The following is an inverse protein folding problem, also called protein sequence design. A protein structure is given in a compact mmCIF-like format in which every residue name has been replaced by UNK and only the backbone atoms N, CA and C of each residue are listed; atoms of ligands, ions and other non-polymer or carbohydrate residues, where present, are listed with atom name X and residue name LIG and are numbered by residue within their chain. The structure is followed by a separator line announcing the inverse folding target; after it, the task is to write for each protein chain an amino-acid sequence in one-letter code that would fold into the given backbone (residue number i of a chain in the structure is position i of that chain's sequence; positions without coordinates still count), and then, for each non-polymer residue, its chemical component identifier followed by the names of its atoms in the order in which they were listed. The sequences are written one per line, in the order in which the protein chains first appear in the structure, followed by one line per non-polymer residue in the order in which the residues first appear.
data_IF_700621064303
#
_entry.id   IF_700621064303
#
_cell.length_a   1.000
_cell.length_b   1.000
_cell.length_c   1.000
_cell.angle_alpha   90.00
_cell.angle_beta   90.00
_cell.angle_gamma   90.00
#
_symmetry.space_group_name_H-M   'P 1'
#
loop_
_entity.id
_entity.type
_entity.pdbx_description
1 polymer ?
#
# COMPACT_ATOMS: atom_id res chain seq x y z
N UNK A 1 59.48 40.23 48.90
CA UNK A 1 59.55 41.48 48.31
C UNK A 1 57.67 41.38 48.03
N UNK A 2 56.93 42.44 48.57
CA UNK A 2 55.69 42.50 47.95
C UNK A 2 54.40 41.85 47.73
N UNK A 3 53.63 41.33 48.64
CA UNK A 3 52.20 41.84 48.02
C UNK A 3 51.19 41.57 46.40
N UNK A 4 49.81 41.14 46.71
CA UNK A 4 48.43 41.81 46.83
C UNK A 4 47.54 39.98 46.63
N UNK A 5 47.28 39.21 47.33
CA UNK A 5 45.91 39.60 47.72
C UNK A 5 44.88 39.03 46.80
N UNK A 6 43.93 37.80 47.16
CA UNK A 6 42.42 37.46 47.23
C UNK A 6 42.17 37.03 45.67
N UNK A 7 41.68 35.82 45.60
CA UNK A 7 40.33 35.20 46.13
C UNK A 7 39.92 34.11 45.44
N UNK A 8 39.60 33.19 46.71
CA UNK A 8 38.88 31.87 46.22
C UNK A 8 37.46 32.24 47.11
N UNK A 9 36.56 31.05 47.13
CA UNK A 9 37.33 29.67 46.50
C UNK A 9 35.13 29.33 46.15
N UNK A 10 34.83 27.68 45.78
CA UNK A 10 34.06 26.77 45.66
C UNK A 10 33.17 26.47 44.95
N UNK A 11 33.33 25.81 43.88
CA UNK A 11 32.00 24.49 43.79
C UNK A 11 30.54 25.25 44.17
N UNK A 12 29.54 24.88 43.43
CA UNK A 12 28.39 23.54 43.33
C UNK A 12 27.40 24.07 42.28
N UNK A 13 27.28 22.89 41.36
CA UNK A 13 25.74 22.41 41.05
C UNK A 13 24.54 23.09 40.41
N UNK A 14 24.17 22.57 39.67
CA UNK A 14 22.33 22.52 39.34
C UNK A 14 22.09 23.68 38.55
N UNK A 15 21.66 23.74 37.02
CA UNK A 15 20.23 23.53 36.53
C UNK A 15 20.14 23.45 34.81
N UNK A 16 19.54 22.18 34.81
CA UNK A 16 19.23 21.51 33.34
C UNK A 16 17.45 21.78 34.18
N UNK A 17 16.88 22.71 34.18
CA UNK A 17 14.88 22.32 33.79
C UNK A 17 14.85 23.50 33.57
N UNK A 18 13.28 23.76 32.75
CA UNK A 18 12.21 24.85 32.50
C UNK A 18 12.70 25.86 31.87
N UNK A 19 11.81 25.36 30.26
CA UNK A 19 11.31 27.01 29.79
C UNK A 19 10.25 26.41 29.22
N UNK A 20 9.06 25.52 29.73
CA UNK A 20 7.95 25.46 28.99
C UNK A 20 6.77 26.09 30.04
N UNK A 21 5.86 27.03 30.02
CA UNK A 21 4.86 27.40 30.65
C UNK A 21 4.48 29.15 29.97
N UNK A 22 4.13 29.17 29.29
CA UNK A 22 3.21 30.54 29.20
C UNK A 22 1.82 30.30 27.94
N UNK A 23 0.59 30.55 28.66
CA UNK A 23 -0.44 30.08 27.49
C UNK A 23 -1.19 31.16 26.93
N UNK A 24 -1.97 31.57 26.28
CA UNK A 24 -3.40 30.68 26.67
C UNK A 24 -4.23 30.02 25.56
N UNK A 25 -5.00 29.11 26.09
CA UNK A 25 -6.51 28.85 25.11
C UNK A 25 -6.77 30.28 24.34
N UNK A 26 -7.42 29.81 23.29
CA UNK A 26 -8.68 30.11 22.78
C UNK A 26 -9.73 29.25 22.21
N UNK A 27 -10.65 29.19 23.47
CA UNK A 27 -12.40 28.30 23.25
C UNK A 27 -12.78 29.19 21.95
N UNK A 28 -13.34 27.96 20.93
CA UNK A 28 -14.38 28.16 20.31
C UNK A 28 -15.31 26.99 20.24
N UNK A 29 -16.50 28.00 20.79
CA UNK A 29 -17.75 27.43 21.41
C UNK A 29 -18.18 26.75 20.52
N UNK A 30 -19.58 25.78 20.40
CA UNK A 30 -20.48 25.01 19.52
C UNK A 30 -21.82 25.86 19.05
N UNK A 31 -22.06 26.66 18.60
CA UNK A 31 -23.22 27.24 18.42
C UNK A 31 -23.82 26.72 17.26
N UNK A 32 -24.96 26.30 18.00
CA UNK A 32 -26.61 25.96 17.83
C UNK A 32 -26.96 26.87 17.15
N UNK A 33 -27.52 27.41 16.10
CA UNK A 33 -28.32 28.53 14.98
C UNK A 33 -29.87 27.59 14.17
N UNK A 34 -30.62 27.65 15.21
CA UNK A 34 -32.30 27.26 14.64
C UNK A 34 -32.60 28.19 13.37
N UNK A 35 -32.66 27.89 12.25
CA UNK A 35 -33.11 28.71 11.25
C UNK A 35 -34.70 27.92 11.17
N UNK A 36 -35.49 28.78 11.49
CA UNK A 36 -36.89 28.65 11.19
C UNK A 36 -37.15 28.91 10.10
N UNK A 37 -37.62 27.75 8.84
CA UNK A 37 -38.35 28.34 8.11
C UNK A 37 -39.96 28.15 7.93
N UNK A 38 -40.32 29.49 7.37
CA UNK A 38 -41.62 29.87 7.33
C UNK A 38 -42.68 28.18 6.55
N UNK A 39 -43.36 28.03 6.58
CA UNK A 39 -44.12 27.32 6.38
C UNK A 39 -45.61 27.74 5.45
N UNK A 40 -45.12 28.04 4.20
CA UNK A 40 -46.21 28.22 2.73
C UNK A 40 -47.23 26.61 2.66
N UNK A 41 -48.46 26.84 2.74
CA UNK A 41 -48.97 25.77 2.34
C UNK A 41 -49.61 25.83 0.94
N UNK A 42 -49.50 25.36 0.10
CA UNK A 42 -50.40 24.52 -0.89
C UNK A 42 -49.81 23.29 -1.24
N UNK A 43 -50.79 21.85 -1.37
CA UNK A 43 -50.84 20.59 -1.58
C UNK A 43 -50.88 20.40 -3.13
N UNK A 44 -50.51 19.59 -3.96
CA UNK A 44 -50.68 18.95 -4.79
C UNK A 44 -49.68 17.41 -4.95
N UNK A 45 -50.66 16.38 -5.16
CA UNK A 45 -50.23 14.92 -5.01
C UNK A 45 -48.89 14.61 -5.64
N UNK A 46 -47.94 13.90 -5.65
CA UNK A 46 -47.60 12.95 -6.93
C UNK A 46 -46.85 12.00 -5.92
N UNK A 47 -47.22 10.55 -5.69
CA UNK A 47 -46.64 9.28 -5.62
C UNK A 47 -45.24 9.11 -5.79
N UNK A 48 -44.29 9.81 -5.67
CA UNK A 48 -43.34 9.27 -6.62
C UNK A 48 -42.69 7.76 -6.35
N UNK A 49 -42.91 6.79 -7.28
CA UNK A 49 -42.80 5.68 -6.69
C UNK A 49 -40.95 5.15 -6.79
N UNK A 50 -40.84 4.71 -5.54
CA UNK A 50 -39.37 4.48 -5.42
C UNK A 50 -39.19 3.34 -6.06
N UNK A 51 -38.84 3.26 -6.90
CA UNK A 51 -37.83 2.41 -7.64
C UNK A 51 -36.83 1.38 -6.97
N UNK A 52 -37.13 0.49 -6.28
CA UNK A 52 -36.59 -0.29 -5.55
C UNK A 52 -35.37 -0.79 -6.78
N UNK A 53 -33.82 -0.22 -6.42
CA UNK A 53 -33.27 -0.67 -6.73
C UNK A 53 -32.40 -1.68 -6.74
N UNK A 54 -32.29 -2.98 -7.47
CA UNK A 54 -32.09 -4.09 -7.10
C UNK A 54 -30.61 -4.33 -6.85
N UNK A 55 -30.41 -4.58 -5.11
CA UNK A 55 -29.29 -4.68 -4.58
C UNK A 55 -28.69 -5.54 -5.59
N UNK A 56 -27.33 -5.70 -6.06
CA UNK A 56 -26.51 -6.49 -6.79
C UNK A 56 -26.19 -7.39 -5.43
N UNK A 57 -26.08 -8.59 -5.68
CA UNK A 57 -25.20 -9.53 -5.23
C UNK A 57 -23.97 -8.92 -4.17
N UNK A 58 -24.15 -9.88 -2.70
CA UNK A 58 -22.61 -9.19 -1.68
C UNK A 58 -21.73 -9.84 -2.72
N UNK A 59 -20.42 -8.98 -2.75
CA UNK A 59 -19.24 -9.29 -3.10
C UNK A 59 -18.51 -9.71 -1.54
N UNK A 60 -17.99 -10.92 -1.76
CA UNK A 60 -17.57 -11.55 -1.08
C UNK A 60 -15.56 -11.36 -1.38
N UNK A 61 -14.84 -10.68 -0.33
CA UNK A 61 -13.87 -10.40 -0.08
C UNK A 61 -12.46 -11.62 0.67
N UNK A 62 -11.70 -11.81 0.27
CA UNK A 62 -10.79 -12.25 1.37
C UNK A 62 -9.54 -10.97 1.80
N UNK A 63 -9.50 -11.14 3.14
CA UNK A 63 -8.44 -10.28 4.03
C UNK A 63 -7.66 -10.73 4.63
N UNK A 64 -6.67 -10.01 4.73
CA UNK A 64 -5.10 -10.33 5.36
C UNK A 64 -4.93 -9.02 6.57
N UNK A 65 -4.70 -9.26 7.76
CA UNK A 65 -4.52 -7.99 8.31
C UNK A 65 -3.66 -8.19 9.31
N UNK A 66 -2.60 -7.33 9.69
CA UNK A 66 -2.26 -7.04 11.48
C UNK A 66 -2.73 -5.95 12.41
N UNK A 67 -3.68 -5.60 11.85
CA UNK A 67 -4.27 -4.85 12.93
C UNK A 67 -4.46 -5.58 14.25
N UNK A 68 -5.04 -5.00 14.77
CA UNK A 68 -5.30 -5.31 16.23
C UNK A 68 -7.23 -6.02 16.20
N UNK A 69 -7.65 -6.99 16.38
CA UNK A 69 -9.39 -6.86 16.31
C UNK A 69 -9.87 -6.02 17.85
N UNK A 70 -11.14 -5.60 17.57
CA UNK A 70 -11.23 -4.77 18.12
C UNK A 70 -13.50 -4.99 18.14
N UNK A 71 -13.79 -4.53 19.01
CA UNK A 71 -15.67 -4.52 18.96
C UNK A 71 -16.19 -3.12 18.39
N UNK A 72 -16.51 -2.82 17.52
CA UNK A 72 -17.91 -1.98 16.85
C UNK A 72 -18.64 -1.75 17.99
N UNK A 73 -19.51 -1.22 17.91
CA UNK A 73 -20.25 -0.37 19.35
C UNK A 73 -21.07 -1.54 18.69
N UNK A 74 -21.55 -2.33 18.09
CA UNK A 74 -22.97 -3.24 18.25
C UNK A 74 -22.34 -4.81 18.55
N UNK A 75 -21.18 -4.73 19.23
CA UNK A 75 -20.69 -5.87 19.47
C UNK A 75 -19.79 -6.61 18.12
N UNK A 76 -19.75 -6.12 16.88
CA UNK A 76 -19.46 -7.14 15.77
C UNK A 76 -17.66 -6.54 15.69
N UNK A 77 -17.34 -7.47 15.14
CA UNK A 77 -16.02 -7.65 14.72
C UNK A 77 -15.24 -6.76 14.07
N UNK A 78 -14.75 -5.78 14.17
CA UNK A 78 -13.86 -4.84 13.19
C UNK A 78 -12.34 -4.94 13.67
N UNK A 79 -11.23 -3.93 13.28
CA UNK A 79 -10.01 -4.04 13.31
C UNK A 79 -9.47 -2.43 13.24
N UNK A 80 -9.20 -2.23 14.24
CA UNK A 80 -8.67 -1.05 14.84
C UNK A 80 -7.53 -0.52 14.14
N UNK A 81 -6.54 0.83 14.24
CA UNK A 81 -5.18 0.99 14.11
C UNK A 81 -4.14 0.98 14.77
N UNK A 82 -4.30 -0.17 15.73
CA UNK A 82 -3.77 -0.62 16.90
C UNK A 82 -2.88 -1.89 16.07
N UNK A 83 -1.99 -2.01 16.47
CA UNK A 83 -0.94 -3.03 15.67
C UNK A 83 -1.06 -4.60 16.54
N UNK A 84 -1.40 -5.64 15.85
CA UNK A 84 -1.51 -6.95 16.41
C UNK A 84 -0.22 -7.60 16.07
N UNK A 85 0.38 -8.15 16.73
CA UNK A 85 1.90 -9.09 16.70
C UNK A 85 1.23 -10.50 15.86
N UNK A 86 -0.31 -10.99 16.06
CA UNK A 86 -0.50 -11.94 15.24
C UNK A 86 -1.08 -11.45 13.85
N UNK A 87 -1.05 -11.60 12.48
CA UNK A 87 -1.46 -11.54 11.19
C UNK A 87 -2.51 -12.74 11.39
N UNK A 88 -3.75 -12.18 10.86
CA UNK A 88 -5.69 -12.89 11.02
C UNK A 88 -5.79 -12.63 9.40
N UNK A 89 -6.62 -13.45 9.00
CA UNK A 89 -6.87 -13.40 7.45
C UNK A 89 -8.86 -14.25 7.84
N UNK A 90 -9.40 -13.41 6.96
CA UNK A 90 -11.04 -14.04 6.82
C UNK A 90 -11.36 -13.79 5.65
N UNK A 91 -13.13 -13.26 5.90
CA UNK A 91 -14.07 -13.12 4.74
C UNK A 91 -14.73 -11.27 5.06
N UNK A 92 -14.53 -10.31 3.82
CA UNK A 92 -15.72 -9.57 4.03
C UNK A 92 -16.41 -9.31 3.42
N UNK A 93 -17.78 -9.30 3.36
CA UNK A 93 -18.42 -8.91 3.23
C UNK A 93 -19.04 -6.99 2.02
N UNK A 94 -18.96 -7.61 1.27
CA UNK A 94 -19.12 -6.14 0.54
C UNK A 94 -20.69 -5.73 -0.10
N UNK A 95 -21.93 -4.60 0.47
CA UNK A 95 -22.67 -4.63 -0.42
C UNK A 95 -23.14 -3.31 -0.98
N UNK A 96 -23.93 -2.99 -2.16
CA UNK A 96 -23.55 -1.81 -2.76
C UNK A 96 -24.56 -0.84 -2.27
N UNK A 97 -24.18 0.21 -2.09
CA UNK A 97 -24.84 1.57 -1.69
C UNK A 97 -25.02 2.78 -2.56
N UNK A 98 -25.95 2.58 -3.57
CA UNK A 98 -26.09 3.73 -4.40
C UNK A 98 -24.48 3.53 -5.49
N UNK A 99 -23.72 4.02 -5.13
CA UNK A 99 -22.52 4.52 -6.21
C UNK A 99 -21.44 3.75 -5.08
N UNK A 100 -21.28 3.45 -3.82
CA UNK A 100 -20.00 3.28 -3.02
C UNK A 100 -20.76 1.36 -2.28
N UNK A 101 -19.00 1.17 -1.82
CA UNK A 101 -19.58 -0.29 -1.28
C UNK A 101 -19.60 -0.11 0.44
N UNK A 102 -20.37 -0.87 1.24
CA UNK A 102 -20.38 -0.97 2.85
C UNK A 102 -20.14 -2.28 3.16
N UNK A 103 -19.65 -2.70 4.16
CA UNK A 103 -19.03 -3.49 4.62
C UNK A 103 -20.00 -4.15 5.75
N UNK A 104 -20.67 -4.94 5.17
CA UNK A 104 -22.18 -5.52 5.91
C UNK A 104 -21.42 -6.48 7.38
N UNK A 105 -20.39 -7.70 6.76
CA UNK A 105 -20.06 -8.96 8.02
C UNK A 105 -18.47 -8.92 7.61
N UNK A 106 -17.77 -9.56 8.69
CA UNK A 106 -16.32 -9.53 8.99
C UNK A 106 -16.26 -11.24 9.42
N UNK A 107 -15.44 -11.97 9.05
CA UNK A 107 -15.64 -13.11 9.42
C UNK A 107 -13.84 -13.34 9.34
N UNK A 108 -13.57 -13.40 10.57
CA UNK A 108 -11.93 -14.20 10.85
C UNK A 108 -12.61 -15.67 10.78
N UNK A 109 -11.27 -16.37 9.71
CA UNK A 109 -11.19 -17.74 9.56
C UNK A 109 -9.90 -18.24 10.22
N UNK A 110 -8.81 -17.43 10.78
CA UNK A 110 -7.91 -17.94 11.28
C UNK A 110 -6.95 -16.79 11.81
N UNK A 111 -6.09 -17.45 11.85
CA UNK A 111 -4.92 -16.20 12.33
C UNK A 111 -3.69 -17.12 12.72
N UNK A 112 -1.90 -16.43 12.46
CA UNK A 112 -0.97 -17.31 12.36
C UNK A 112 -0.46 -16.29 13.70
N UNK A 113 0.74 -17.66 14.36
CA UNK A 113 0.88 -17.41 15.90
C UNK A 113 1.55 -15.79 15.43
N UNK A 114 1.76 -15.42 17.35
CA UNK A 114 1.99 -14.24 17.72
C UNK A 114 3.74 -14.19 17.42
N UNK A 115 4.01 -13.07 16.21
CA UNK A 115 5.53 -12.87 15.97
C UNK A 115 6.48 -11.27 16.81
N UNK A 116 7.65 -11.95 17.15
CA UNK A 116 8.46 -13.14 17.38
C UNK A 116 8.34 -14.34 17.45
N UNK A 117 8.60 -15.31 16.86
CA UNK A 117 8.70 -16.77 17.49
C UNK A 117 9.26 -17.07 18.73
N UNK A 118 8.69 -17.49 19.58
CA UNK A 118 9.50 -18.35 20.89
C UNK A 118 10.39 -19.08 20.19
N UNK A 119 11.76 -19.05 20.73
CA UNK A 119 13.14 -19.90 21.14
C UNK A 119 13.21 -20.57 22.12
N UNK A 120 13.71 -22.34 22.03
CA UNK A 120 13.57 -22.83 23.72
C UNK A 120 15.41 -23.41 22.81
N UNK A 121 15.91 -23.45 24.25
CA UNK A 121 17.36 -24.07 24.04
C UNK A 121 17.27 -25.67 23.81
N UNK A 122 18.04 -26.31 23.50
CA UNK A 122 18.28 -27.41 23.18
C UNK A 122 20.07 -27.80 23.52
N UNK A 123 20.25 -29.33 23.40
CA UNK A 123 21.87 -29.45 23.63
C UNK A 123 22.39 -29.15 22.07
N UNK A 124 21.15 -29.39 20.97
CA UNK A 124 22.04 -29.15 19.67
C UNK A 124 21.69 -27.44 19.70
N UNK A 125 21.24 -26.56 20.32
CA UNK A 125 21.28 -25.27 20.17
C UNK A 125 19.76 -24.69 19.97
N UNK A 126 19.69 -23.58 19.56
CA UNK A 126 18.64 -22.49 19.84
C UNK A 126 17.91 -23.12 18.61
N UNK A 127 16.58 -23.19 18.81
CA UNK A 127 15.23 -23.78 17.77
C UNK A 127 13.90 -23.02 18.45
N UNK A 128 13.41 -23.16 17.24
CA UNK A 128 11.80 -22.79 17.03
C UNK A 128 10.97 -23.02 18.18
N UNK A 129 9.92 -23.09 19.17
CA UNK A 129 9.56 -23.92 19.85
C UNK A 129 8.51 -24.68 18.75
N UNK A 130 8.53 -26.11 18.90
CA UNK A 130 7.55 -26.80 17.88
C UNK A 130 6.16 -26.69 18.05
N UNK A 131 5.41 -26.50 18.58
CA UNK A 131 4.10 -25.87 18.78
C UNK A 131 3.68 -25.02 17.87
N UNK A 132 4.93 -24.18 18.07
CA UNK A 132 4.59 -22.46 17.67
C UNK A 132 4.66 -22.84 15.85
N UNK A 133 5.28 -23.66 15.06
CA UNK A 133 5.77 -23.96 13.90
C UNK A 133 4.88 -24.72 13.59
N UNK A 134 4.29 -25.67 13.93
CA UNK A 134 2.92 -26.49 13.66
C UNK A 134 2.03 -25.40 13.78
N UNK A 135 1.53 -24.39 14.72
CA UNK A 135 0.49 -23.74 14.18
C UNK A 135 0.84 -22.72 12.92
N UNK A 136 2.14 -22.19 12.55
CA UNK A 136 2.38 -21.67 11.63
C UNK A 136 1.72 -22.28 10.44
N UNK A 137 2.53 -23.30 10.40
CA UNK A 137 2.42 -24.79 9.13
C UNK A 137 0.47 -24.73 8.66
N UNK A 138 -0.16 -24.92 10.19
CA UNK A 138 -1.32 -24.79 9.67
C UNK A 138 -2.04 -23.80 9.19
N UNK A 139 -2.09 -22.59 9.87
CA UNK A 139 -2.10 -20.97 9.86
C UNK A 139 -2.11 -20.73 8.17
N UNK A 140 -0.54 -21.27 7.51
CA UNK A 140 -0.64 -21.07 6.42
C UNK A 140 -1.19 -22.21 5.59
N UNK A 141 -1.58 -23.39 5.63
CA UNK A 141 -2.77 -24.15 4.69
C UNK A 141 -3.98 -23.58 4.82
N UNK A 142 -4.49 -23.60 6.00
CA UNK A 142 -5.76 -23.24 5.77
C UNK A 142 -5.84 -22.06 4.97
N UNK A 143 -5.13 -20.63 4.88
CA UNK A 143 -4.94 -19.74 4.23
C UNK A 143 -5.10 -20.24 2.84
N UNK A 144 -4.09 -21.27 2.05
CA UNK A 144 -3.70 -21.82 1.11
C UNK A 144 -5.44 -22.56 0.60
N UNK A 145 -6.33 -22.92 1.82
CA UNK A 145 -7.25 -23.83 1.10
C UNK A 145 -8.16 -22.49 0.84
N UNK A 146 -8.46 -21.22 1.66
CA UNK A 146 -9.08 -20.44 1.49
C UNK A 146 -9.32 -20.02 -0.20
N UNK A 147 -7.65 -19.78 -0.33
CA UNK A 147 -7.25 -19.17 -1.64
C UNK A 147 -7.73 -19.83 -2.41
N UNK A 148 -7.48 -21.58 -2.80
CA UNK A 148 -7.70 -22.21 -3.33
C UNK A 148 -9.43 -22.55 -3.62
N UNK A 149 -9.98 -22.53 -2.60
CA UNK A 149 -11.72 -22.87 -2.45
C UNK A 149 -12.08 -21.60 -3.58
N UNK A 150 -11.91 -20.55 -2.99
CA UNK A 150 -12.29 -19.15 -3.97
C UNK A 150 -11.77 -19.30 -5.65
N UNK A 151 -10.47 -20.09 -5.61
CA UNK A 151 -9.77 -19.86 -7.07
C UNK A 151 -10.89 -21.07 -7.61
N UNK A 152 -11.45 -22.28 -6.90
CA UNK A 152 -12.28 -23.15 -7.75
C UNK A 152 -13.30 -22.19 -8.41
N UNK A 153 -13.84 -21.45 -8.02
CA UNK A 153 -14.97 -20.74 -8.11
C UNK A 153 -14.88 -19.28 -9.42
N UNK A 154 -13.70 -18.59 -8.96
CA UNK A 154 -13.22 -17.89 -10.07
C UNK A 154 -13.06 -18.10 -11.17
N UNK A 155 -13.19 -17.38 -12.13
CA UNK A 155 -13.13 -17.74 -13.79
C UNK A 155 -11.66 -17.35 -14.35
N UNK A 156 -11.06 -16.89 -13.46
CA UNK A 156 -9.65 -16.85 -13.62
C UNK A 156 -8.71 -17.58 -12.20
N UNK A 157 -7.48 -18.16 -12.43
CA UNK A 157 -6.84 -18.58 -11.37
C UNK A 157 -5.57 -18.06 -11.02
N UNK A 158 -6.06 -16.51 -10.92
CA UNK A 158 -5.25 -15.59 -10.39
C UNK A 158 -6.06 -14.49 -9.31
N UNK A 159 -4.97 -13.80 -8.44
CA UNK A 159 -4.92 -13.12 -6.87
C UNK A 159 -4.57 -12.04 -7.36
N UNK A 160 -5.27 -10.56 -7.01
CA UNK A 160 -5.04 -9.74 -7.29
C UNK A 160 -5.09 -8.81 -5.71
N UNK A 161 -4.28 -8.58 -5.37
CA UNK A 161 -4.02 -8.47 -3.93
C UNK A 161 -4.03 -6.31 -3.77
N UNK A 162 -4.99 -5.90 -2.94
CA UNK A 162 -4.02 -4.39 -2.91
C UNK A 162 -3.80 -4.20 -1.48
N UNK A 163 -3.28 -3.07 -1.08
CA UNK A 163 -2.33 -2.58 0.10
C UNK A 163 -3.02 -1.19 0.11
N UNK A 164 -3.49 -0.47 0.79
CA UNK A 164 -4.02 0.79 1.59
C UNK A 164 -3.06 1.64 1.74
N UNK A 165 -3.00 2.53 1.22
CA UNK A 165 -2.33 4.09 1.63
C UNK A 165 -2.58 4.13 3.14
N UNK A 166 -1.78 5.72 3.40
CA UNK A 166 -1.70 6.48 4.78
C UNK A 166 -2.97 6.63 5.59
N UNK A 167 -3.37 6.50 6.48
CA UNK A 167 -4.90 6.97 7.23
C UNK A 167 -5.60 6.48 6.80
N UNK A 168 -5.69 4.88 6.55
CA UNK A 168 -6.82 4.37 5.91
C UNK A 168 -7.12 3.67 7.00
N UNK A 169 -9.11 3.29 6.95
CA UNK A 169 -9.17 2.37 7.88
C UNK A 169 -9.29 0.78 7.65
N UNK A 170 -9.73 0.19 7.97
CA UNK A 170 -9.68 -1.54 7.58
C UNK A 170 -11.03 -1.73 7.01
N UNK A 171 -11.69 -0.70 6.86
CA UNK A 171 -13.21 -0.53 5.79
C UNK A 171 -12.69 -0.33 4.62
N UNK A 172 -12.23 1.06 4.78
CA UNK A 172 -11.84 1.79 3.62
C UNK A 172 -10.89 1.37 2.68
N UNK A 173 -9.96 0.12 3.48
CA UNK A 173 -8.84 -1.34 2.26
C UNK A 173 -10.12 -1.90 2.10
N UNK A 174 -10.84 -2.12 2.73
CA UNK A 174 -11.77 -3.76 1.91
C UNK A 174 -13.05 -2.82 0.89
N UNK A 175 -13.38 -1.80 1.23
CA UNK A 175 -13.76 -0.82 -0.03
C UNK A 175 -13.72 -0.36 -1.05
N UNK A 176 -11.74 0.11 -0.81
CA UNK A 176 -11.12 0.08 -2.45
C UNK A 176 -10.69 -1.33 -2.96
N UNK A 177 -10.70 -2.64 -2.09
CA UNK A 177 -10.42 -3.17 -2.71
C UNK A 177 -11.58 -3.88 -3.17
N UNK A 178 -12.71 -3.89 -3.02
CA UNK A 178 -14.24 -4.52 -3.96
C UNK A 178 -14.13 -3.54 -4.84
N UNK A 179 -13.96 -2.08 -4.79
CA UNK A 179 -13.87 -1.41 -6.02
C UNK A 179 -13.31 -1.78 -7.57
N UNK A 180 -11.48 -1.92 -6.53
CA UNK A 180 -11.08 -2.46 -8.08
C UNK A 180 -11.34 -4.08 -8.03
N UNK A 181 -11.89 -5.18 -7.39
CA UNK A 181 -12.51 -6.10 -7.89
C UNK A 181 -13.99 -5.81 -9.10
N UNK A 182 -14.23 -5.14 -8.86
CA UNK A 182 -15.89 -4.83 -9.87
C UNK A 182 -15.20 -4.46 -10.89
N UNK A 183 -13.79 -3.03 -10.88
CA UNK A 183 -13.63 -2.89 -12.08
C UNK A 183 -12.63 -4.06 -13.14
N UNK A 184 -12.17 -5.11 -12.26
CA UNK A 184 -11.83 -6.26 -12.52
C UNK A 184 -13.14 -7.19 -13.42
N UNK A 185 -14.03 -6.79 -13.24
CA UNK A 185 -15.10 -7.89 -13.45
C UNK A 185 -15.30 -9.13 -12.33
N UNK A 186 -15.14 -9.11 -11.29
CA UNK A 186 -15.08 -10.00 -10.47
C UNK A 186 -14.16 -11.55 -10.87
N UNK A 187 -13.51 -11.45 -11.98
CA UNK A 187 -13.18 -12.62 -12.03
C UNK A 187 -11.99 -13.29 -11.67
N UNK A 188 -11.05 -12.80 -10.92
CA UNK A 188 -9.89 -12.12 -9.61
C UNK A 188 -10.43 -12.82 -8.52
N UNK A 189 -9.87 -13.68 -7.89
CA UNK A 189 -9.58 -13.82 -6.15
C UNK A 189 -9.01 -12.39 -5.68
N UNK A 190 -9.95 -11.39 -5.05
CA UNK A 190 -9.43 -10.08 -4.83
C UNK A 190 -9.10 -10.28 -3.01
N UNK A 191 -7.81 -9.98 -2.58
CA UNK A 191 -7.39 -9.44 -1.47
C UNK A 191 -6.90 -8.61 -1.14
N UNK A 192 -8.03 -7.88 0.10
CA UNK A 192 -7.35 -6.81 1.06
C UNK A 192 -6.21 -7.01 2.18
N UNK A 193 -5.01 -6.82 2.05
CA UNK A 193 -3.78 -6.64 2.50
C UNK A 193 -3.92 -4.93 3.52
N UNK A 194 -4.41 -5.17 4.60
CA UNK A 194 -4.75 -4.02 5.89
C UNK A 194 -3.75 -3.97 6.66
N UNK A 195 -3.22 -2.92 6.79
CA UNK A 195 -1.38 -2.68 7.68
C UNK A 195 -2.14 -2.09 8.89
N UNK A 196 -1.81 -1.63 10.12
CA UNK A 196 -2.50 -0.33 10.79
C UNK A 196 -1.94 1.17 10.77
N UNK A 197 -2.35 1.46 9.70
CA UNK A 197 -2.44 2.67 8.98
C UNK A 197 -4.01 3.58 10.03
N UNK A 198 -3.73 5.18 10.29
CA UNK A 198 -4.54 5.60 10.70
C UNK A 198 -4.70 5.72 12.56
N UNK A 199 -3.69 6.03 12.54
CA UNK A 199 -2.61 6.09 14.12
C UNK A 199 -3.53 7.44 14.62
N UNK A 200 -3.78 7.43 15.84
CA UNK A 200 -4.45 8.83 16.28
C UNK A 200 -3.34 9.39 16.90
N UNK A 201 -3.49 10.82 16.31
CA UNK A 201 -2.22 11.63 16.79
C UNK A 201 -2.51 13.53 16.39
N UNK A 202 -3.28 13.29 15.09
CA UNK A 202 -3.35 14.69 13.99
C UNK A 202 -2.47 14.46 12.87
N UNK A 203 -2.40 15.25 12.10
CA UNK A 203 -1.69 15.30 10.49
C UNK A 203 -0.17 14.51 10.86
N UNK A 204 0.52 15.40 11.62
CA UNK A 204 1.43 14.83 11.83
C UNK A 204 2.05 13.59 12.47
N UNK A 205 1.88 13.91 13.68
CA UNK A 205 1.95 12.97 14.59
C UNK A 205 1.46 11.02 14.13
N UNK A 206 0.15 11.53 13.17
CA UNK A 206 -0.69 10.49 12.47
C UNK A 206 0.41 9.62 11.68
N UNK A 207 0.88 10.43 10.98
CA UNK A 207 2.20 10.24 9.67
C UNK A 207 3.54 9.64 10.20
N UNK A 208 4.06 9.61 11.42
CA UNK A 208 5.08 9.15 11.97
C UNK A 208 4.89 7.75 12.49
N UNK A 209 3.39 7.62 13.16
CA UNK A 209 2.81 6.50 14.05
C UNK A 209 2.61 5.52 12.66
N UNK A 210 1.77 5.71 11.60
CA UNK A 210 1.56 5.43 10.10
C UNK A 210 2.85 4.82 9.83
N UNK A 211 3.79 5.42 9.95
CA UNK A 211 5.51 5.31 8.96
C UNK A 211 5.57 3.98 10.19
N UNK A 212 6.23 4.37 10.88
CA UNK A 212 6.53 2.55 11.91
C UNK A 212 5.76 1.54 11.81
N UNK A 213 4.25 1.57 11.56
CA UNK A 213 3.39 0.66 11.41
C UNK A 213 3.50 0.33 10.23
N UNK A 214 4.03 1.00 9.07
CA UNK A 214 4.06 0.67 7.39
C UNK A 214 5.70 -0.46 8.21
N UNK A 215 6.27 -0.39 8.85
CA UNK A 215 7.74 -1.07 8.76
C UNK A 215 7.12 -2.38 9.52
N UNK A 216 6.45 -1.97 10.64
CA UNK A 216 5.98 -3.03 11.70
C UNK A 216 5.51 -4.33 10.46
N UNK A 217 4.48 -4.00 9.39
CA UNK A 217 4.13 -4.64 8.71
C UNK A 217 4.39 -5.17 7.82
N UNK A 218 5.42 -4.57 7.22
CA UNK A 218 6.67 -5.35 6.25
C UNK A 218 6.81 -7.02 6.42
N UNK A 219 7.21 -7.96 7.23
CA UNK A 219 7.57 -9.09 7.94
C UNK A 219 6.20 -9.95 7.39
N UNK A 220 4.69 -9.54 8.19
CA UNK A 220 3.79 -9.78 7.97
C UNK A 220 3.46 -9.75 6.38
N UNK A 221 3.12 -8.69 5.76
CA UNK A 221 2.76 -8.49 3.94
C UNK A 221 3.53 -9.70 3.31
N UNK A 222 5.16 -9.60 3.58
CA UNK A 222 5.91 -11.06 2.70
C UNK A 222 5.36 -12.17 3.26
N UNK A 223 5.10 -12.18 4.69
CA UNK A 223 4.83 -13.96 4.62
C UNK A 223 3.05 -14.27 4.43
N UNK A 224 2.23 -13.70 4.03
CA UNK A 224 1.31 -13.20 3.54
C UNK A 224 1.52 -13.53 1.70
N UNK A 225 2.21 -12.47 0.76
CA UNK A 225 2.36 -12.40 -0.81
C UNK A 225 3.06 -14.42 -0.66
N UNK A 226 4.00 -14.36 0.38
CA UNK A 226 4.78 -15.86 0.36
C UNK A 226 3.40 -16.97 0.10
N UNK A 227 2.52 -17.08 1.32
CA UNK A 227 1.22 -17.76 1.25
C UNK A 227 0.01 -17.79 0.22
N UNK A 228 -0.03 -16.72 -0.15
CA UNK A 228 -0.67 -16.92 -1.11
C UNK A 228 0.14 -17.45 -2.26
N UNK A 229 0.50 -17.62 -2.71
CA UNK A 229 1.57 -17.61 -3.68
C UNK A 229 1.68 -18.95 -3.89
N UNK A 230 1.86 -19.89 -2.78
CA UNK A 230 1.84 -20.97 -2.41
C UNK A 230 0.95 -21.90 -2.58
N UNK A 231 -0.14 -21.26 -2.68
CA UNK A 231 -1.61 -22.08 -3.19
C UNK A 231 -1.48 -22.83 -4.65
N UNK A 232 -2.25 -24.15 -4.38
CA UNK A 232 -1.55 -24.87 -5.78
C UNK A 232 -2.84 -24.07 -6.95
N UNK A 233 -3.40 -23.68 -6.55
CA UNK A 233 -4.40 -23.46 -8.10
C UNK A 233 -4.24 -21.61 -8.46
N UNK A 234 -3.30 -21.44 -7.76
CA UNK A 234 -2.92 -19.91 -8.10
C UNK A 234 -2.13 -19.86 -9.58
N UNK A 235 -2.25 -19.48 -10.51
CA UNK A 235 -1.13 -18.97 -11.74
C UNK A 235 -0.45 -17.57 -11.82
N UNK A 236 -0.93 -16.58 -10.84
CA UNK A 236 -0.47 -15.52 -11.37
C UNK A 236 -1.01 -14.35 -9.60
N UNK A 237 0.04 -14.24 -9.35
CA UNK A 237 -0.11 -12.71 -7.95
C UNK A 237 -0.13 -11.34 -9.04
N UNK A 238 -0.86 -10.37 -8.92
CA UNK A 238 -1.06 -9.48 -9.25
C UNK A 238 -1.04 -8.21 -7.66
N UNK A 239 0.35 -7.52 -7.81
CA UNK A 239 -0.05 -6.83 -6.30
C UNK A 239 -0.03 -4.94 -6.95
N UNK A 240 -1.29 -4.77 -6.03
CA UNK A 240 -1.40 -3.14 -6.08
C UNK A 240 -1.63 -2.50 -5.07
N UNK A 241 -0.78 -1.44 -5.06
CA UNK A 241 -0.59 -0.44 -3.69
C UNK A 241 -0.31 0.90 -4.09
N UNK A 242 -1.55 2.00 -2.99
CA UNK A 242 -1.29 3.02 -2.84
C UNK A 242 -0.58 3.90 -2.28
N UNK A 243 -0.19 5.35 -2.76
CA UNK A 243 0.33 5.74 -1.51
C UNK A 243 1.61 5.34 -0.72
N UNK A 244 1.56 5.87 0.34
CA UNK A 244 2.19 4.68 1.62
C UNK A 244 2.22 3.38 1.72
N UNK A 245 1.28 2.45 0.88
CA UNK A 245 0.80 0.91 0.60
C UNK A 245 2.31 0.77 -0.08
N UNK A 246 2.57 1.94 -0.84
CA UNK A 246 3.65 1.33 -2.06
C UNK A 246 4.39 0.69 -1.34
N UNK A 247 5.45 2.14 -0.40
CA UNK A 247 6.38 1.65 0.36
C UNK A 247 6.62 0.36 1.15
N UNK A 248 5.11 0.02 2.01
CA UNK A 248 5.36 -1.21 2.74
C UNK A 248 5.40 -2.18 1.56
N UNK A 249 4.70 -2.53 0.45
CA UNK A 249 4.74 -3.31 -0.69
C UNK A 249 6.30 -3.11 -1.32
N UNK A 250 6.77 -2.25 -1.34
CA UNK A 250 8.37 -2.11 -2.38
C UNK A 250 9.49 -2.86 -1.07
N UNK A 251 9.23 -2.47 0.11
CA UNK A 251 9.72 -2.88 1.30
C UNK A 251 9.92 -4.41 1.13
N UNK A 252 8.92 -5.16 1.39
CA UNK A 252 7.91 -6.78 1.05
C UNK A 252 8.78 -6.81 0.04
N UNK A 253 8.93 -6.83 -1.21
CA UNK A 253 9.31 -7.32 -2.22
C UNK A 253 10.64 -7.22 -2.50
N UNK A 254 11.67 -6.15 -1.80
CA UNK A 254 13.12 -6.26 -1.48
C UNK A 254 13.51 -7.61 -1.13
N UNK A 255 12.53 -7.72 0.64
CA UNK A 255 13.55 -9.07 0.91
C UNK A 255 12.39 -10.52 0.02
N UNK A 256 11.74 -10.35 -0.44
CA UNK A 256 11.34 -11.57 -1.30
C UNK A 256 12.07 -11.53 -2.57
N UNK A 257 12.32 -10.53 -2.90
CA UNK A 257 13.73 -10.50 -4.12
C UNK A 257 14.97 -11.00 -3.66
N UNK A 258 15.77 -10.90 -2.66
CA UNK A 258 16.74 -11.20 -1.80
C UNK A 258 16.39 -12.80 -1.36
N UNK A 259 15.43 -13.00 -1.30
CA UNK A 259 14.80 -14.90 -1.21
C UNK A 259 14.97 -16.06 -2.46
N UNK A 260 14.02 -14.93 -3.70
CA UNK A 260 14.35 -15.38 -4.47
C UNK A 260 15.78 -15.41 -5.42
N UNK A 261 16.58 -14.46 -5.08
CA UNK A 261 18.20 -14.38 -5.69
C UNK A 261 18.85 -15.39 -4.93
N UNK A 262 18.97 -15.40 -3.62
CA UNK A 262 19.60 -16.40 -2.86
C UNK A 262 19.15 -17.63 -2.68
N UNK A 263 17.70 -18.21 -3.87
CA UNK A 263 17.73 -19.49 -4.09
C UNK A 263 18.09 -19.58 -5.73
N UNK A 264 18.72 -18.81 -6.36
CA UNK A 264 18.61 -18.89 -7.73
C UNK A 264 16.80 -18.65 -8.46
N UNK A 265 16.04 -18.32 -8.19
CA UNK A 265 14.89 -18.05 -9.28
C UNK A 265 14.54 -16.50 -8.68
N UNK A 266 13.77 -16.24 -9.80
CA UNK A 266 12.98 -14.83 -10.02
C UNK A 266 11.31 -14.22 -9.04
N UNK A 267 10.90 -13.14 -8.80
CA UNK A 267 9.85 -13.00 -7.60
C UNK A 267 8.69 -13.86 -8.74
N UNK A 268 8.68 -13.69 -9.77
CA UNK A 268 7.81 -14.08 -10.87
C UNK A 268 7.70 -15.34 -10.92
N UNK A 269 8.66 -16.50 -11.19
CA UNK A 269 8.73 -17.78 -10.80
C UNK A 269 8.45 -18.29 -9.01
N UNK A 270 9.00 -18.00 -8.20
CA UNK A 270 9.00 -18.35 -6.49
C UNK A 270 7.61 -17.93 -6.47
N UNK A 271 7.50 -16.84 -6.42
CA UNK A 271 5.51 -15.84 -6.02
C UNK A 271 4.78 -16.05 -6.68
N UNK A 272 5.18 -16.26 -7.95
CA UNK A 272 3.78 -16.27 -9.14
C UNK A 272 3.30 -14.55 -9.33
N UNK A 273 4.78 -13.56 -9.02
CA UNK A 273 3.99 -12.00 -9.44
C UNK A 273 4.18 -11.45 -10.56
N UNK A 274 3.39 -11.71 -11.05
CA UNK A 274 3.13 -11.09 -12.75
C UNK A 274 2.90 -9.28 -12.59
N UNK A 275 2.28 -9.11 -12.05
CA UNK A 275 1.81 -7.57 -12.06
C UNK A 275 2.22 -6.56 -10.56
N UNK A 276 3.10 -5.37 -10.49
CA UNK A 276 3.13 -4.84 -9.01
C UNK A 276 2.55 -3.34 -10.14
N UNK A 277 1.40 -3.17 -9.47
CA UNK A 277 0.79 -1.71 -9.84
C UNK A 277 1.13 -0.46 -8.25
N UNK A 278 1.48 0.30 -8.96
CA UNK A 278 2.20 1.36 -7.96
C UNK A 278 0.95 2.78 -8.15
N UNK A 279 0.18 3.10 -7.36
CA UNK A 279 -0.75 4.56 -7.71
C UNK A 279 0.00 4.97 -6.46
N UNK A 280 0.04 6.30 -7.19
CA UNK A 280 1.04 7.57 -6.42
C UNK A 280 1.98 7.51 -5.55
N UNK A 281 2.47 6.18 -5.76
CA UNK A 281 3.32 5.81 -4.72
C UNK A 281 3.82 7.20 -3.57
N UNK A 282 4.16 6.93 -2.24
CA UNK A 282 4.87 8.34 -1.79
C UNK A 282 6.12 7.33 -1.54
N UNK A 283 6.61 7.49 -2.15
CA UNK A 283 8.73 6.80 -1.87
C UNK A 283 9.20 7.65 -2.66
N UNK A 284 10.77 7.92 -1.93
CA UNK A 284 11.56 8.39 -2.65
C UNK A 284 11.72 7.79 -3.35
N UNK A 285 12.88 8.53 -4.53
CA UNK A 285 12.76 7.85 -5.71
C UNK A 285 14.05 7.35 -5.80
N UNK A 286 14.86 7.37 -4.89
CA UNK A 286 16.44 6.48 -4.37
C UNK A 286 16.04 5.73 -3.58
N UNK A 287 15.32 5.60 -2.34
CA UNK A 287 14.65 4.21 -1.67
C UNK A 287 14.13 3.40 -2.34
N UNK A 288 13.18 3.44 -3.33
CA UNK A 288 12.34 2.94 -4.32
C UNK A 288 13.30 2.57 -5.42
N UNK A 289 14.01 2.92 -5.82
CA UNK A 289 15.34 2.41 -6.36
C UNK A 289 16.43 1.22 -6.21
N UNK A 290 16.57 1.67 -4.62
CA UNK A 290 17.45 0.46 -3.64
C UNK A 290 16.61 -0.70 -3.36
N UNK A 291 15.33 -0.11 -3.49
CA UNK A 291 14.41 -1.37 -2.78
C UNK A 291 13.77 -2.55 -4.17
N UNK A 292 13.82 -1.39 -5.52
CA UNK A 292 13.22 -2.63 -7.01
C UNK A 292 14.79 -3.37 -7.29
N UNK A 293 15.66 -2.76 -7.20
CA UNK A 293 16.77 -3.46 -7.49
C UNK A 293 18.21 -3.36 -6.86
N UNK A 294 18.56 -3.35 -5.54
CA UNK A 294 19.17 -3.27 -4.29
C UNK A 294 19.87 -4.55 -4.10
N UNK A 295 18.95 -5.65 -4.27
CA UNK A 295 19.49 -7.17 -3.79
C UNK A 295 19.95 -7.86 -5.08
N UNK A 296 20.35 -7.10 -6.06
CA UNK A 296 20.48 -7.61 -7.25
C UNK A 296 22.30 -6.70 -7.64
N UNK A 297 22.17 -5.94 -6.99
CA UNK A 297 23.44 -4.51 -6.73
C UNK A 297 24.74 -4.92 -6.42
N UNK A 298 24.35 -5.71 -5.21
CA UNK A 298 25.89 -6.18 -4.53
C UNK A 298 26.63 -7.79 -4.81
N UNK A 299 27.91 -7.63 -5.24
CA UNK A 299 28.07 -8.72 -6.12
C UNK A 299 28.51 -10.23 -4.86
N UNK A 300 28.97 -9.66 -3.39
CA UNK A 300 28.89 -10.06 -2.36
C UNK A 300 27.53 -11.12 -1.63
N UNK A 301 26.50 -10.61 -2.42
CA UNK A 301 25.39 -10.96 -1.95
C UNK A 301 25.26 -12.66 -2.46
N UNK A 302 25.13 -13.98 -1.54
CA UNK A 302 25.23 -15.07 -1.86
C UNK A 302 24.60 -15.47 -3.11
N UNK A 303 24.69 -16.43 -4.22
CA UNK A 303 23.96 -17.16 -5.04
C UNK A 303 23.59 -18.38 -5.33
N UNK A 304 22.95 -19.00 -4.37
CA UNK A 304 22.67 -20.43 -4.02
C UNK A 304 23.62 -20.29 -2.43
N UNK A 305 24.87 -21.15 -2.93
CA UNK A 305 25.85 -21.07 -1.37
C UNK A 305 27.03 -20.60 -1.42
N UNK A 306 27.13 -19.67 -2.56
CA UNK A 306 28.02 -18.72 -2.79
C UNK A 306 27.99 -17.44 -3.07
N UNK A 307 28.62 -16.27 -3.79
CA UNK A 307 28.49 -15.22 -4.26
C UNK A 307 28.93 -15.37 -5.46
N UNK A 308 28.27 -14.57 -6.35
CA UNK A 308 28.92 -15.24 -7.98
C UNK A 308 28.84 -13.57 -8.54
N UNK A 309 29.75 -13.35 -7.95
CA UNK A 309 30.47 -11.61 -8.94
C UNK A 309 30.23 -11.10 -10.28
N UNK A 310 30.13 -12.23 -11.03
CA UNK A 310 30.08 -12.56 -12.79
C UNK A 310 29.55 -13.69 -13.14
N UNK A 311 28.28 -13.52 -12.38
CA UNK A 311 26.98 -14.57 -12.83
C UNK A 311 26.16 -13.71 -13.25
N UNK A 312 25.23 -14.49 -14.09
CA UNK A 312 23.88 -14.22 -14.54
C UNK A 312 23.16 -13.55 -13.43
N UNK A 313 22.10 -12.58 -13.86
CA UNK A 313 21.14 -12.66 -13.16
C UNK A 313 20.00 -13.40 -12.83
N UNK A 314 18.73 -13.31 -12.28
CA UNK A 314 17.89 -14.30 -12.53
C UNK A 314 16.93 -13.29 -13.83
N UNK A 315 16.40 -13.95 -14.41
CA UNK A 315 15.52 -13.40 -15.29
C UNK A 315 14.74 -12.48 -14.19
N UNK A 316 13.76 -11.66 -15.11
CA UNK A 316 12.92 -10.96 -14.62
C UNK A 316 11.52 -11.29 -14.43
N UNK A 317 11.71 -12.15 -15.88
CA UNK A 317 10.31 -13.09 -15.69
C UNK A 317 9.49 -12.85 -16.12
N UNK A 318 7.92 -12.71 -15.51
CA UNK A 318 6.45 -11.99 -16.29
C UNK A 318 6.18 -10.86 -15.32
N UNK A 319 7.26 -10.53 -14.50
CA UNK A 319 7.08 -9.65 -13.78
C UNK A 319 7.17 -7.98 -14.55
N UNK A 320 5.91 -7.20 -14.64
CA UNK A 320 5.90 -6.33 -15.10
C UNK A 320 5.67 -5.10 -13.67
N UNK A 321 6.55 -3.73 -13.98
CA UNK A 321 5.71 -2.59 -12.72
C UNK A 321 5.13 -2.14 -13.47
N UNK A 322 3.75 -0.80 -12.79
CA UNK A 322 3.28 0.03 -13.48
C UNK A 322 3.16 1.39 -12.39
N UNK A 323 3.94 2.35 -12.65
CA UNK A 323 3.50 3.10 -11.71
C UNK A 323 2.83 4.26 -12.44
N UNK A 324 1.56 4.71 -11.79
CA UNK A 324 0.88 5.45 -11.90
C UNK A 324 1.36 6.99 -11.32
N UNK A 325 1.80 7.76 -11.52
CA UNK A 325 2.48 9.34 -10.84
C UNK A 325 1.07 10.42 -11.32
N UNK A 326 1.13 11.42 -10.34
CA UNK A 326 0.57 12.78 -10.61
C UNK A 326 1.21 13.77 -10.32
N UNK A 327 1.46 14.34 -11.24
CA UNK A 327 2.49 15.86 -11.17
C UNK A 327 1.41 16.74 -10.13
N UNK A 328 0.54 17.09 -10.10
CA UNK A 328 -0.71 17.97 -9.64
C UNK A 328 -0.85 17.30 -7.85
N UNK A 329 -0.65 15.77 -7.86
CA UNK A 329 -1.15 15.39 -6.63
C UNK A 329 -1.00 15.93 -5.31
N UNK A 330 -1.55 16.94 -4.45
CA UNK A 330 -1.47 17.62 -3.53
C UNK A 330 -1.05 16.80 -2.38
N UNK A 331 -1.27 15.76 -1.82
CA UNK A 331 -0.97 14.85 -0.92
C UNK A 331 0.45 14.32 -1.25
N UNK A 332 1.04 14.54 -2.18
CA UNK A 332 2.59 13.85 -2.79
C UNK A 332 2.89 15.41 -2.49
N UNK A 333 2.69 16.65 -2.80
CA UNK A 333 3.39 17.75 -2.73
C UNK A 333 3.88 17.93 -0.93
N UNK A 334 2.39 17.52 -0.65
CA UNK A 334 3.14 18.10 1.16
C UNK A 334 3.39 17.17 1.49
N UNK A 335 4.15 15.74 1.24
CA UNK A 335 4.47 14.51 1.74
C UNK A 335 6.56 14.92 1.41
N UNK A 336 6.24 15.59 0.25
CA UNK A 336 7.65 15.97 -0.52
C UNK A 336 8.64 17.30 0.35
N UNK A 337 7.15 18.27 0.84
CA UNK A 337 7.75 19.47 1.32
C UNK A 337 7.78 19.00 3.00
N UNK A 338 7.22 18.07 3.84
CA UNK A 338 7.46 17.38 5.00
C UNK A 338 9.20 16.67 4.89
N UNK A 339 9.63 16.02 3.86
CA UNK A 339 10.65 15.56 3.61
C UNK A 339 12.13 16.11 2.97
N UNK A 340 11.55 17.16 2.93
CA UNK A 340 12.97 18.11 2.34
C UNK A 340 13.14 18.22 0.74
N UNK A 341 11.76 18.21 -0.27
CA UNK A 341 11.88 19.04 -1.07
C UNK A 341 12.72 17.30 -2.65
N UNK A 342 12.26 16.24 -1.82
CA UNK A 342 12.64 15.26 -2.76
C UNK A 342 11.89 14.44 -3.91
N UNK A 343 12.40 14.23 -4.78
CA UNK A 343 11.40 13.76 -5.81
C UNK A 343 10.75 12.09 -5.59
N UNK A 344 9.46 12.40 -5.35
CA UNK A 344 8.46 11.01 -4.89
C UNK A 344 8.53 10.26 -6.28
N UNK A 345 8.48 8.91 -5.99
CA UNK A 345 7.87 7.97 -7.45
C UNK A 345 6.74 8.18 -7.68
N UNK A 346 5.28 8.51 -7.19
CA UNK A 346 4.35 9.18 -7.65
C UNK A 346 4.10 10.66 -7.96
N UNK A 347 5.32 11.12 -7.98
CA UNK A 347 5.41 12.56 -8.84
C UNK A 347 6.10 12.88 -10.13
N UNK A 348 6.81 11.57 -10.39
CA UNK A 348 7.92 11.62 -11.30
C UNK A 348 6.94 11.62 -13.02
N UNK A 349 7.85 12.45 -13.46
CA UNK A 349 7.37 12.57 -15.14
C UNK A 349 8.68 12.07 -16.04
N UNK A 350 8.10 12.37 -17.03
CA UNK A 350 9.53 12.05 -18.08
C UNK A 350 10.16 13.56 -18.04
N UNK A 351 9.85 14.58 -17.48
CA UNK A 351 10.92 15.74 -17.73
C UNK A 351 11.21 16.07 -16.22
N UNK A 352 11.32 15.09 -14.91
CA UNK A 352 11.42 15.35 -13.91
C UNK A 352 13.13 14.43 -13.81
N UNK A 353 13.12 13.59 -14.93
CA UNK A 353 14.22 12.66 -14.90
C UNK A 353 15.75 13.39 -14.96
N UNK A 354 15.35 14.65 -15.90
CA UNK A 354 16.77 15.19 -16.73
C UNK A 354 16.86 16.26 -15.13
N UNK A 355 16.45 16.28 -13.98
CA UNK A 355 16.90 16.78 -13.06
C UNK A 355 17.71 16.17 -12.24
N UNK A 356 18.70 16.73 -11.70
CA UNK A 356 20.12 16.46 -10.99
C UNK A 356 19.75 15.34 -10.04
N UNK A 357 18.76 14.96 -9.39
CA UNK A 357 18.65 14.14 -8.00
C UNK A 357 18.23 12.92 -9.08
N UNK A 358 17.33 12.63 -10.43
CA UNK A 358 17.11 11.42 -11.02
C UNK A 358 17.92 11.25 -12.09
N UNK A 359 19.00 11.86 -12.28
CA UNK A 359 19.80 11.56 -13.66
C UNK A 359 21.42 11.42 -12.67
N UNK A 360 21.86 11.56 -11.31
CA UNK A 360 22.80 10.59 -10.98
C UNK A 360 22.08 9.40 -10.61
N UNK A 361 21.27 8.58 -10.97
CA UNK A 361 20.68 7.30 -10.19
C UNK A 361 21.36 6.72 -11.74
N UNK A 362 22.13 6.10 -12.49
CA UNK A 362 22.69 5.48 -13.41
C UNK A 362 21.47 4.05 -13.73
N UNK A 363 20.68 3.42 -13.15
CA UNK A 363 19.64 2.55 -12.95
C UNK A 363 18.71 3.40 -13.96
N UNK A 364 18.05 4.56 -13.68
CA UNK A 364 17.38 5.06 -14.61
C UNK A 364 17.69 5.70 -16.03
N UNK A 365 18.99 5.93 -16.22
CA UNK A 365 19.45 5.94 -17.72
C UNK A 365 19.62 5.03 -18.57
N UNK A 366 19.59 3.70 -17.55
CA UNK A 366 19.90 2.39 -18.42
C UNK A 366 18.62 1.76 -19.20
N UNK A 367 18.30 1.68 -20.77
CA UNK A 367 17.62 1.18 -21.17
C UNK A 367 16.57 0.28 -21.38
N UNK A 368 17.27 -0.84 -20.00
CA UNK A 368 17.15 -2.07 -19.56
C UNK A 368 15.81 -2.18 -18.22
N UNK A 369 15.34 -0.96 -17.77
CA UNK A 369 14.23 -0.52 -17.27
C UNK A 369 13.13 -0.90 -18.23
N UNK A 370 13.31 -0.57 -19.53
CA UNK A 370 12.03 -0.26 -20.16
C UNK A 370 11.54 -1.31 -20.73
N UNK A 371 12.08 -2.53 -20.65
CA UNK A 371 11.42 -4.14 -20.77
C UNK A 371 10.39 -4.41 -19.27
N UNK A 372 10.60 -3.73 -18.40
CA UNK A 372 10.24 -4.22 -17.45
C UNK A 372 9.23 -3.27 -16.51
N UNK A 373 9.25 -2.23 -16.54
CA UNK A 373 8.58 -0.98 -15.92
C UNK A 373 7.52 0.11 -17.14
N UNK A 374 6.46 0.21 -16.77
CA UNK A 374 5.67 1.63 -17.34
C UNK A 374 5.26 2.86 -16.08
N UNK A 375 5.53 3.69 -16.49
CA UNK A 375 5.35 5.17 -16.20
C UNK A 375 4.50 5.87 -16.59
N UNK A 376 3.13 6.46 -15.66
CA UNK A 376 1.73 6.19 -16.54
C UNK A 376 1.23 7.51 -15.64
N UNK A 377 1.77 9.40 -16.48
CA UNK A 377 1.40 9.93 -15.78
C UNK A 377 0.11 10.45 -16.04
N UNK A 378 -0.66 10.51 -15.09
CA UNK A 378 -2.76 10.75 -14.79
C UNK A 378 -2.24 12.56 -14.62
N UNK A 379 -2.85 13.49 -15.32
CA UNK A 379 -3.42 14.50 -15.80
C UNK A 379 -5.04 14.62 -15.77
N UNK A 380 -5.56 14.94 -14.18
CA UNK A 380 -6.54 15.00 -13.64
C UNK A 380 -7.16 15.25 -12.18
N UNK A 381 -8.17 15.79 -11.87
CA UNK A 381 -8.63 16.61 -10.57
C UNK A 381 -9.56 15.63 -9.97
N UNK A 382 -9.58 13.99 -10.18
CA UNK A 382 -10.39 13.13 -9.52
C UNK A 382 -9.94 12.71 -8.27
N UNK A 383 -10.98 12.35 -7.50
CA UNK A 383 -10.58 12.43 -6.15
C UNK A 383 -10.61 14.29 -5.48
N UNK A 384 -10.66 14.23 -4.12
CA UNK A 384 -10.42 14.88 -3.07
C UNK A 384 -9.60 15.54 -2.90
N UNK A 385 -8.13 14.89 -3.16
CA UNK A 385 -6.54 15.53 -3.54
C UNK A 385 -6.27 15.21 -5.06
N UNK A 386 -6.42 14.69 -5.56
CA UNK A 386 -6.03 13.73 -6.88
C UNK A 386 -5.16 12.84 -6.49
N UNK A 387 -5.40 12.24 -5.43
CA UNK A 387 -4.68 11.00 -4.99
C UNK A 387 -4.82 9.77 -5.13
N UNK A 388 -6.33 10.01 -5.37
CA UNK A 388 -7.35 8.67 -5.31
C UNK A 388 -7.73 8.01 -6.88
N UNK A 389 -7.58 8.71 -7.29
CA UNK A 389 -7.45 8.97 -9.20
C UNK A 389 -8.19 7.24 -9.40
N UNK A 390 -7.63 6.26 -9.05
CA UNK A 390 -7.88 5.29 -9.40
C UNK A 390 -9.02 4.54 -9.18
N UNK A 391 -9.68 4.71 -7.99
CA UNK A 391 -10.68 4.90 -7.66
C UNK A 391 -12.19 5.43 -8.20
N UNK A 392 -12.11 6.31 -9.10
CA UNK A 392 -12.71 7.38 -9.47
C UNK A 392 -12.49 7.56 -10.67
N UNK A 393 -11.28 7.58 -11.25
CA UNK A 393 -11.76 8.05 -12.75
C UNK A 393 -11.93 6.93 -14.07
N UNK A 394 -12.69 7.22 -14.64
CA UNK A 394 -12.77 5.73 -15.36
C UNK A 394 -11.98 5.36 -16.46
N UNK A 395 -11.03 6.14 -16.96
CA UNK A 395 -9.98 6.25 -17.79
C UNK A 395 -8.27 5.49 -16.72
N UNK A 396 -8.54 5.63 -15.98
CA UNK A 396 -7.69 4.57 -14.62
C UNK A 396 -7.97 3.32 -14.95
N UNK A 397 -9.69 3.59 -14.42
CA UNK A 397 -10.02 2.15 -14.43
C UNK A 397 -9.93 0.97 -15.38
N UNK A 398 -10.47 1.86 -16.69
CA UNK A 398 -10.35 1.09 -17.64
C UNK A 398 -8.82 0.76 -18.32
N UNK A 399 -7.97 1.30 -17.92
CA UNK A 399 -6.40 1.08 -17.99
C UNK A 399 -6.26 0.21 -17.16
N UNK A 400 -6.17 0.06 -16.01
CA UNK A 400 -6.02 -0.91 -14.87
C UNK A 400 -6.93 -2.57 -15.73
N UNK A 401 -8.05 -2.35 -16.00
CA UNK A 401 -8.48 -3.51 -16.51
C UNK A 401 -8.02 -4.31 -17.84
N UNK A 402 -7.69 -3.22 -18.56
CA UNK A 402 -6.75 -3.41 -19.69
C UNK A 402 -5.79 -4.54 -20.02
N UNK A 403 -4.72 -3.46 -18.50
CA UNK A 403 -3.02 -4.45 -18.29
C UNK A 403 -3.91 -5.69 -17.75
N UNK A 404 -4.53 -5.55 -16.46
CA UNK A 404 -5.07 -6.95 -15.81
C UNK A 404 -5.61 -8.63 -16.21
N UNK A 405 -6.73 -7.78 -16.79
CA UNK A 405 -7.86 -8.17 -17.66
C UNK A 405 -7.47 -8.95 -18.94
N UNK A 406 -7.01 -7.55 -19.54
CA UNK A 406 -6.87 -7.56 -21.37
C UNK A 406 -5.10 -8.08 -21.11
N UNK A 407 -4.57 -8.13 -20.13
CA UNK A 407 -2.81 -8.71 -20.37
C UNK A 407 -2.26 -7.58 -21.44
N UNK A 408 -2.83 -6.38 -22.26
CA UNK A 408 -2.34 -5.63 -22.60
C UNK A 408 -1.11 -4.73 -22.18
N UNK A 409 0.18 -4.58 -23.37
CA UNK A 409 1.34 -3.74 -22.45
C UNK A 409 0.77 -2.51 -22.96
N UNK A 410 1.57 -1.20 -22.51
CA UNK A 410 0.80 -0.02 -22.44
C UNK A 410 1.15 0.80 -24.31
N UNK A 411 1.76 0.38 -24.76
CA UNK A 411 1.93 0.58 -26.71
C UNK A 411 0.95 -0.12 -27.57
N UNK A 412 -0.22 -1.07 -26.60
CA UNK A 412 -1.15 -2.00 -27.11
C UNK A 412 -2.43 -1.30 -27.16
N UNK A 413 -3.28 -1.20 -28.27
CA UNK A 413 -4.33 -0.12 -29.09
C UNK A 413 -5.55 -0.29 -27.73
N UNK A 414 -5.58 -1.29 -27.16
CA UNK A 414 -6.66 -1.56 -25.86
C UNK A 414 -6.33 -0.25 -24.93
N UNK A 415 -5.23 0.10 -24.91
CA UNK A 415 -4.68 1.08 -23.82
C UNK A 415 -4.41 2.30 -24.63
N UNK A 416 -5.75 3.42 -23.67
CA UNK A 416 -5.50 4.95 -24.29
C UNK A 416 -4.54 5.42 -23.72
N UNK A 417 -3.34 5.09 -24.31
CA UNK A 417 -1.75 5.41 -23.63
C UNK A 417 -0.84 6.28 -24.77
N UNK A 418 -0.34 7.42 -25.34
CA UNK A 418 0.47 7.58 -26.16
C UNK A 418 1.82 7.67 -25.40
N UNK A 419 3.56 6.98 -25.69
CA UNK A 419 4.72 6.91 -25.19
C UNK A 419 4.97 8.30 -25.47
N UNK A 420 5.37 8.99 -24.43
CA UNK A 420 6.00 10.28 -24.47
C UNK A 420 7.97 10.26 -24.62
N UNK A 421 8.31 9.24 -23.93
CA UNK A 421 9.72 9.23 -23.52
C UNK A 421 9.95 7.87 -23.15
N UNK A 422 10.39 6.87 -23.44
CA UNK A 422 9.91 5.70 -22.63
C UNK A 422 10.94 5.47 -21.61
N UNK A 423 10.31 5.01 -20.23
CA UNK A 423 9.65 4.15 -20.55
C UNK A 423 7.95 5.38 -19.72
N UNK A 424 7.89 6.06 -20.43
CA UNK A 424 6.99 6.28 -19.36
C UNK A 424 5.76 7.14 -20.64
N UNK A 425 4.73 7.08 -20.27
CA UNK A 425 3.31 7.37 -21.38
C UNK A 425 2.50 8.46 -20.40
N UNK A 426 1.87 8.86 -21.51
CA UNK A 426 0.17 9.87 -21.21
C UNK A 426 -1.41 9.04 -21.34
N UNK A 427 -2.36 9.63 -20.60
CA UNK A 427 -3.81 9.14 -20.68
C UNK A 427 -3.45 10.08 -22.64
N UNK A 428 -4.13 9.29 -23.59
CA UNK A 428 -4.81 10.35 -25.11
C UNK A 428 -6.13 11.52 -24.28
N UNK A 429 -5.44 12.70 -25.13
CA UNK A 429 -6.26 13.48 -24.32
C UNK A 429 -6.40 14.40 -23.18
N UNK A 430 -5.80 14.01 -22.80
CA UNK A 430 -5.27 14.63 -21.14
C UNK A 430 -4.11 15.17 -21.33
N UNK A 431 -4.27 16.68 -21.70
CA UNK A 431 -3.35 17.69 -22.02
C UNK A 431 -3.09 18.87 -20.75
N UNK A 432 -1.59 19.13 -20.24
CA UNK A 432 -1.98 20.35 -19.37
C UNK A 432 -2.88 21.58 -19.64
N UNK A 433 -4.20 21.80 -19.33
CA UNK A 433 -4.63 22.83 -19.19
C UNK A 433 -3.52 23.89 -18.42
N UNK A 434 -3.00 24.76 -18.90
CA UNK A 434 -2.13 25.38 -18.60
C UNK A 434 -3.24 26.43 -17.60
N UNK A 435 -2.89 26.54 -16.45
CA UNK A 435 -3.12 27.23 -15.40
C UNK A 435 -2.47 28.69 -15.75
N UNK A 436 -3.81 29.55 -16.90
CA UNK A 436 -3.57 31.26 -17.50
C UNK A 436 -3.76 31.65 -16.02
N UNK A 437 -3.10 32.31 -15.37
CA UNK A 437 -2.29 33.27 -14.78
C UNK A 437 -3.34 33.61 -13.16
#
# INVERSE_FOLDING_TARGET
MNNYSKNSPKTRLINFALLVFMLPFLVLSPSCSNSQYRTGKHPIAGKASVSHAKQGKPLGILYVTNRAPSASVDGKLSYSSFRSHSMSYGSVTLARKGSSLDVLHITKRGEFPQSPYSIELTGQGPRRVPAIVDAHLRAASALQGEVNDRLAKAKRKEVVVFIHGYNNSFDDAAKATGKICNTLSVEFVCVSLSWPAGGAGGAFYGYNIDRESGEFAVLDLKKAIRTLSAANRVKRLHLIAHSRGADVLLSALYQLGMEGYITRTSLGERYKINNVVLFAPDVDLDVATTKLFGFVSDPDVPFGTRASPYGLLPPVGSLHLTVYSSPNDKALALSSALFGSVVRLGRLTSTSIGSKAASSNALWSNSQISGVADFIEYVGNAGFSGHSYFLSDPAVQKDLDALLRGRLKAGDPGRLLVETKRPFWKFVGRTHQAIRD
#
